data_IF_013316240783
#
_entry.id   IF_013316240783
#
_cell.length_a   1.000
_cell.length_b   1.000
_cell.length_c   1.000
_cell.angle_alpha   90.00
_cell.angle_beta   90.00
_cell.angle_gamma   90.00
#
_symmetry.space_group_name_H-M   'P 1'
#
loop_
_entity.id
_entity.type
_entity.pdbx_description
1 polymer ?
#
# COMPACT_ATOMS: atom_id res chain seq x y z
N UNK A 1 9.48 -25.50 -17.05
CA UNK A 1 9.33 -25.19 -15.46
C UNK A 1 10.23 -23.75 -15.75
N UNK A 2 9.45 -22.85 -15.00
CA UNK A 2 10.83 -21.33 -15.00
C UNK A 2 11.48 -21.25 -13.91
N UNK A 3 12.65 -21.00 -14.11
CA UNK A 3 13.40 -20.90 -12.93
C UNK A 3 13.93 -19.72 -12.56
N UNK A 4 13.18 -18.66 -13.17
CA UNK A 4 12.96 -17.12 -12.75
C UNK A 4 12.44 -16.33 -12.80
N UNK A 5 12.06 -14.97 -12.52
CA UNK A 5 11.08 -14.45 -12.22
C UNK A 5 11.36 -13.58 -13.17
N UNK A 6 10.50 -13.21 -14.56
CA UNK A 6 10.07 -11.54 -14.70
C UNK A 6 9.82 -10.99 -14.71
N UNK A 7 9.68 -9.72 -15.30
CA UNK A 7 9.16 -8.33 -14.58
C UNK A 7 7.38 -8.78 -14.82
N UNK A 8 7.23 -8.91 -15.29
CA UNK A 8 5.55 -9.34 -15.38
C UNK A 8 5.33 -10.29 -14.24
N UNK A 9 6.21 -11.08 -13.99
CA UNK A 9 6.10 -11.98 -12.64
C UNK A 9 6.09 -11.57 -11.77
N UNK A 10 6.05 -10.52 -11.25
CA UNK A 10 7.34 -9.91 -9.90
C UNK A 10 5.75 -9.78 -8.85
N UNK A 11 6.00 -11.02 -7.57
CA UNK A 11 4.89 -11.07 -7.00
C UNK A 11 4.71 -9.63 -6.19
N UNK A 12 6.09 -8.81 -5.81
CA UNK A 12 6.35 -7.49 -4.91
C UNK A 12 5.88 -6.17 -5.93
N UNK A 13 4.96 -5.46 -4.74
CA UNK A 13 4.02 -4.60 -5.03
C UNK A 13 4.29 -3.43 -3.97
N UNK A 14 4.14 -1.83 -4.23
CA UNK A 14 4.53 -1.31 -3.37
C UNK A 14 3.05 -0.52 -3.61
N UNK A 15 2.39 0.04 -1.64
CA UNK A 15 0.90 0.76 -2.08
C UNK A 15 1.77 2.07 -1.65
N UNK A 16 1.70 3.09 -2.35
CA UNK A 16 2.43 4.75 -2.18
C UNK A 16 1.68 5.36 -0.99
N UNK A 17 0.52 5.18 -1.55
CA UNK A 17 -1.11 5.92 -0.64
C UNK A 17 -0.60 5.10 1.08
N UNK A 18 -0.30 3.88 1.78
CA UNK A 18 0.27 3.52 2.77
C UNK A 18 1.20 3.36 3.43
N UNK A 19 2.30 3.76 2.48
CA UNK A 19 3.98 3.72 2.77
C UNK A 19 4.14 1.89 2.77
N UNK A 20 3.56 0.86 2.01
CA UNK A 20 3.56 -0.20 2.37
C UNK A 20 3.85 -1.46 1.48
N UNK A 21 4.84 -2.14 1.47
CA UNK A 21 5.36 -3.18 0.84
C UNK A 21 4.80 -4.59 0.65
N UNK A 22 4.51 -5.28 -0.21
CA UNK A 22 3.43 -6.53 -0.28
C UNK A 22 3.95 -7.45 -0.89
N UNK A 23 3.72 -8.57 -0.59
CA UNK A 23 3.64 -9.93 -1.73
C UNK A 23 2.22 -10.23 -1.99
N UNK A 24 1.71 -9.95 -3.51
CA UNK A 24 0.63 -10.78 -4.17
C UNK A 24 0.59 -11.42 -4.14
N UNK A 25 -0.51 -12.61 -3.79
CA UNK A 25 -0.66 -14.01 -4.03
C UNK A 25 -0.88 -14.27 -4.85
N UNK A 26 -0.74 -15.03 -6.13
CA UNK A 26 -0.74 -15.46 -7.38
C UNK A 26 -2.51 -16.72 -7.00
N UNK A 27 -2.77 -15.90 -7.37
CA UNK A 27 -4.66 -16.77 -7.74
C UNK A 27 -5.70 -15.82 -7.18
N UNK A 28 -5.57 -15.29 -5.75
CA UNK A 28 -6.77 -14.85 -4.94
C UNK A 28 -6.59 -13.49 -5.19
N UNK A 29 -7.79 -12.97 -5.41
CA UNK A 29 -7.86 -11.48 -5.61
C UNK A 29 -7.61 -10.48 -4.25
N UNK A 30 -6.75 -10.03 -4.43
CA UNK A 30 -6.93 -8.50 -3.31
C UNK A 30 -6.09 -9.33 -2.08
N UNK A 31 -5.56 -10.39 -2.27
CA UNK A 31 -4.95 -10.60 -0.63
C UNK A 31 -3.59 -10.60 -0.83
N UNK A 32 -2.95 -9.48 -0.42
CA UNK A 32 -1.52 -9.03 -0.40
C UNK A 32 -0.53 -9.39 1.36
N UNK A 33 -0.16 -9.71 1.48
CA UNK A 33 0.92 -10.09 2.42
C UNK A 33 2.17 -9.24 2.56
N UNK A 34 1.94 -7.98 3.95
CA UNK A 34 3.01 -7.08 3.88
C UNK A 34 4.37 -7.90 4.13
N UNK A 35 5.53 -7.09 3.54
CA UNK A 35 6.52 -6.86 3.61
C UNK A 35 7.12 -6.14 5.05
N UNK A 36 7.52 -6.69 6.10
CA UNK A 36 7.89 -6.00 7.11
C UNK A 36 9.29 -5.51 7.45
N UNK A 37 10.01 -6.63 6.80
CA UNK A 37 11.66 -6.25 6.73
C UNK A 37 12.05 -7.27 4.83
N UNK A 38 13.21 -6.13 4.98
CA UNK A 38 13.77 -5.78 3.39
C UNK A 38 14.57 -7.28 2.99
N UNK A 39 13.71 -8.13 1.87
CA UNK A 39 14.36 -9.22 1.53
C UNK A 39 16.05 -9.70 1.38
N UNK A 40 16.34 -8.54 0.95
CA UNK A 40 17.34 -8.54 0.09
C UNK A 40 18.83 -7.98 1.48
N UNK A 41 18.17 -7.06 2.18
CA UNK A 41 19.17 -6.67 3.25
C UNK A 41 19.19 -7.48 5.18
N UNK A 42 18.01 -7.67 5.17
CA UNK A 42 17.17 -7.70 6.74
C UNK A 42 17.07 -6.64 7.08
N UNK A 43 16.87 -5.47 6.35
CA UNK A 43 16.50 -4.48 7.91
C UNK A 43 14.91 -4.22 7.73
N UNK A 44 14.61 -3.82 8.67
CA UNK A 44 13.02 -3.28 9.44
C UNK A 44 12.37 -2.29 8.57
N UNK A 45 11.84 -2.63 7.46
CA UNK A 45 11.30 -1.53 7.01
C UNK A 45 10.55 -0.23 7.23
N UNK A 46 10.49 0.94 7.38
CA UNK A 46 9.64 2.21 7.66
C UNK A 46 8.23 1.33 8.25
N UNK A 47 7.46 2.16 8.79
CA UNK A 47 6.49 1.24 9.63
C UNK A 47 5.29 1.80 8.40
N UNK A 48 4.70 1.40 8.48
CA UNK A 48 2.89 1.26 7.44
C UNK A 48 2.13 2.87 8.13
N UNK A 49 1.53 3.03 7.02
CA UNK A 49 0.86 4.61 7.52
C UNK A 49 -0.75 3.85 7.79
N UNK A 50 -1.53 2.75 7.67
CA UNK A 50 -2.92 1.95 7.48
C UNK A 50 -3.31 2.69 8.53
N UNK A 51 -2.65 2.92 9.98
CA UNK A 51 -4.12 3.61 10.86
C UNK A 51 -4.14 4.71 10.39
N UNK A 52 -2.64 5.66 10.67
CA UNK A 52 -2.62 7.43 10.17
C UNK A 52 -3.78 7.84 8.76
N UNK A 53 -3.73 6.76 7.90
CA UNK A 53 -4.47 6.70 6.39
C UNK A 53 -6.03 6.58 6.64
N UNK A 54 -6.12 5.62 7.45
CA UNK A 54 -7.69 5.56 8.19
C UNK A 54 -8.50 6.21 8.96
N UNK A 55 -7.38 6.66 9.95
CA UNK A 55 -7.91 7.63 10.47
C UNK A 55 -8.15 9.23 9.81
N UNK A 56 -7.44 9.42 8.94
CA UNK A 56 -7.19 10.71 7.71
C UNK A 56 -8.49 11.16 6.94
N UNK A 57 -9.22 9.67 6.83
CA UNK A 57 -9.90 9.45 6.08
C UNK A 57 -11.21 9.54 6.79
N UNK A 58 -11.47 8.98 7.91
CA UNK A 58 -12.30 9.23 8.86
C UNK A 58 -12.85 10.54 9.28
N UNK A 59 -11.98 11.04 9.34
CA UNK A 59 -11.58 12.78 9.79
C UNK A 59 -12.24 13.57 8.93
N UNK A 60 -12.71 13.11 7.35
CA UNK A 60 -12.98 13.76 6.84
C UNK A 60 -14.81 13.59 6.08
N UNK A 61 -14.64 12.81 7.27
CA UNK A 61 -16.10 11.84 7.14
C UNK A 61 -16.54 11.25 6.20
N UNK A 62 -15.33 10.36 5.56
CA UNK A 62 -15.57 9.58 4.37
C UNK A 62 -15.49 8.08 5.07
N UNK A 63 -16.12 7.42 4.62
CA UNK A 63 -15.81 5.61 4.73
C UNK A 63 -14.00 5.03 3.94
N UNK A 64 -13.65 4.49 4.63
CA UNK A 64 -12.05 4.16 4.26
C UNK A 64 -12.27 2.71 3.20
N UNK A 65 -13.30 2.27 3.51
CA UNK A 65 -13.57 1.25 2.26
C UNK A 65 -14.44 1.53 0.99
N UNK A 66 -14.85 2.39 0.93
CA UNK A 66 -15.36 2.99 -0.39
C UNK A 66 -14.09 3.38 -1.09
N UNK A 67 -13.34 3.35 -0.64
CA UNK A 67 -11.98 3.65 -1.85
C UNK A 67 -11.63 2.65 -3.00
N UNK A 68 -12.14 1.78 -3.02
CA UNK A 68 -11.60 0.63 -3.91
C UNK A 68 -13.01 1.09 -4.96
N UNK A 69 -14.26 1.06 -4.47
CA UNK A 69 -15.25 1.39 -5.26
C UNK A 69 -15.68 2.69 -6.10
N UNK A 70 -15.35 2.95 -5.56
CA UNK A 70 -15.15 5.30 -5.22
C UNK A 70 -14.28 5.32 -5.07
N UNK A 71 -12.93 5.92 -5.76
CA UNK A 71 -12.14 6.64 -5.24
C UNK A 71 -12.43 8.07 -5.84
N UNK A 72 -13.26 8.70 -6.65
CA UNK A 72 -13.36 9.97 -6.92
C UNK A 72 -14.08 10.68 -5.75
N UNK A 73 -14.78 10.09 -4.25
CA UNK A 73 -15.35 10.69 -3.70
C UNK A 73 -13.91 11.33 -2.41
N UNK A 74 -12.39 10.99 -2.86
CA UNK A 74 -11.70 10.91 -2.20
C UNK A 74 -10.43 12.38 -2.39
N UNK A 75 -10.03 12.81 -1.48
CA UNK A 75 -8.70 13.99 -2.47
C UNK A 75 -7.84 13.22 -2.61
N UNK A 76 -7.50 13.36 -4.00
CA UNK A 76 -6.26 13.06 -5.01
C UNK A 76 -4.84 12.90 -4.09
N UNK A 77 -4.32 13.76 -3.11
CA UNK A 77 -3.50 13.51 -2.39
C UNK A 77 -3.58 12.22 -1.07
N UNK A 78 -5.24 11.86 -0.55
CA UNK A 78 -4.92 10.46 -0.18
C UNK A 78 -5.19 9.72 -1.10
N UNK A 79 -5.12 9.39 -2.36
CA UNK A 79 -4.63 8.07 -3.01
C UNK A 79 -3.47 8.38 -3.29
N UNK A 80 -2.07 9.22 -3.15
CA UNK A 80 -0.98 8.92 -3.31
C UNK A 80 -0.28 9.07 -1.79
N UNK A 81 1.35 9.42 -2.69
CA UNK A 81 1.88 9.46 -1.52
C UNK A 81 1.96 10.67 -0.65
N UNK A 82 1.61 11.76 -1.40
CA UNK A 82 1.81 13.28 -0.93
C UNK A 82 1.05 13.93 0.32
N UNK A 83 -0.11 13.44 0.47
CA UNK A 83 -1.04 13.78 2.25
C UNK A 83 0.52 13.23 3.36
N UNK A 84 1.06 12.49 2.98
CA UNK A 84 2.13 12.06 4.50
C UNK A 84 3.14 12.43 4.20
N UNK A 85 4.28 12.60 3.01
CA UNK A 85 4.95 13.37 2.95
C UNK A 85 4.82 14.68 2.88
N UNK A 86 4.18 15.76 2.92
CA UNK A 86 3.59 16.96 2.97
C UNK A 86 3.61 16.57 4.51
N UNK A 87 2.95 15.85 5.44
CA UNK A 87 3.02 15.70 6.79
C UNK A 87 4.33 15.75 7.05
N UNK A 88 5.30 15.06 6.36
CA UNK A 88 6.81 14.93 7.23
C UNK A 88 6.43 13.35 8.08
N UNK A 89 5.33 12.25 7.68
CA UNK A 89 5.25 11.29 8.41
C UNK A 89 6.62 9.71 7.60
#
# INVERSE_FOLDING_TARGET
MRYAVEADDLPVSYNPKLREYGIDRTGDSGIVSQIEYCPWCGKKLPKDLRDEWFERVRQLGLDPWEVLDHPEKFPEDLLTDRWWKEAGL
#
